data_IF_746106162372
#
_entry.id   IF_746106162372
#
_cell.length_a   1.000
_cell.length_b   1.000
_cell.length_c   1.000
_cell.angle_alpha   90.00
_cell.angle_beta   90.00
_cell.angle_gamma   90.00
#
_symmetry.space_group_name_H-M   'P 1'
#
loop_
_entity.id
_entity.type
_entity.pdbx_description
1 polymer ?
#
# COMPACT_ATOMS: atom_id res chain seq x y z
N UNK A 1 -18.77 21.64 10.50
CA UNK A 1 -18.67 21.04 9.74
C UNK A 1 -18.56 19.46 10.13
N UNK A 2 -19.66 18.29 9.48
CA UNK A 2 -19.85 17.52 9.57
C UNK A 2 -18.90 16.21 9.61
N UNK A 3 -17.70 15.79 10.24
CA UNK A 3 -17.20 14.82 10.52
C UNK A 3 -17.65 13.14 9.72
N UNK A 4 -17.53 12.59 8.76
CA UNK A 4 -17.93 10.95 8.44
C UNK A 4 -16.99 10.35 8.13
N UNK A 5 -16.97 9.18 9.02
CA UNK A 5 -16.11 8.14 8.42
C UNK A 5 -16.74 6.50 8.05
N UNK A 6 -15.90 6.67 7.04
CA UNK A 6 -16.58 5.54 6.47
C UNK A 6 -15.53 4.22 6.49
N UNK A 7 -16.36 2.82 6.74
CA UNK A 7 -15.21 1.98 6.98
C UNK A 7 -15.63 0.72 6.12
N UNK A 8 -14.45 -0.24 6.12
CA UNK A 8 -14.44 -0.74 4.88
C UNK A 8 -13.33 -1.23 4.24
N UNK A 9 -13.46 -1.50 3.18
CA UNK A 9 -12.22 -1.87 2.14
C UNK A 9 -12.46 -0.29 1.32
N UNK A 10 -10.88 0.17 1.27
CA UNK A 10 -11.06 1.66 0.63
C UNK A 10 -11.22 1.50 -0.81
N UNK A 11 -11.09 0.58 -1.11
CA UNK A 11 -11.40 0.50 -3.01
C UNK A 11 -13.16 0.91 -3.14
N UNK A 12 -13.63 -0.21 -2.48
CA UNK A 12 -15.09 -0.26 -2.38
C UNK A 12 -15.43 1.42 -1.66
N UNK A 13 -14.96 1.56 -0.62
CA UNK A 13 -15.91 3.16 0.17
C UNK A 13 -15.27 3.91 -1.16
N UNK A 14 -14.67 4.17 -1.90
CA UNK A 14 -14.49 5.27 -2.96
C UNK A 14 -15.24 5.55 -3.73
N UNK A 15 -15.65 4.09 -4.26
CA UNK A 15 -16.49 3.90 -5.43
C UNK A 15 -17.93 4.34 -5.11
N UNK A 16 -18.26 4.31 -3.82
CA UNK A 16 -19.60 5.00 -3.17
C UNK A 16 -19.67 6.75 -3.03
N UNK A 17 -18.49 7.75 -3.10
CA UNK A 17 -18.46 8.96 -3.33
C UNK A 17 -18.45 9.49 -4.51
N UNK A 18 -19.15 10.53 -4.65
CA UNK A 18 -18.92 11.31 -6.00
C UNK A 18 -17.96 11.47 -6.48
N UNK A 19 -18.05 11.67 -8.08
CA UNK A 19 -16.78 12.10 -8.49
C UNK A 19 -16.36 13.81 -8.49
N UNK A 20 -15.18 14.54 -8.29
CA UNK A 20 -14.96 15.78 -8.40
C UNK A 20 -15.39 16.19 -7.08
N UNK A 21 -15.58 15.00 -6.01
CA UNK A 21 -16.22 16.07 -4.66
C UNK A 21 -14.73 15.94 -3.30
N UNK A 22 -13.96 15.89 -3.73
CA UNK A 22 -12.65 15.51 -2.72
C UNK A 22 -12.00 16.78 -3.29
N UNK A 23 -11.51 17.65 -1.89
CA UNK A 23 -10.10 18.74 -2.71
C UNK A 23 -9.11 17.93 -2.21
N UNK A 24 -8.56 16.98 -1.20
CA UNK A 24 -7.14 16.69 -0.77
C UNK A 24 -7.59 15.43 -0.29
N UNK A 25 -6.68 14.60 -0.80
CA UNK A 25 -6.22 13.28 -0.17
C UNK A 25 -5.15 12.72 0.22
N UNK A 26 -4.81 12.80 1.57
CA UNK A 26 -3.44 12.57 2.40
C UNK A 26 -3.80 10.76 2.65
N UNK A 27 -2.79 10.40 2.41
CA UNK A 27 -2.71 8.98 2.80
C UNK A 27 -1.39 8.06 3.38
N UNK A 28 -1.33 7.22 3.53
CA UNK A 28 -0.33 6.54 3.79
C UNK A 28 -0.80 4.83 3.65
N UNK A 29 -0.82 4.42 2.69
CA UNK A 29 -1.39 3.06 2.13
C UNK A 29 -0.55 2.02 2.86
N UNK A 30 -0.41 0.81 2.98
CA UNK A 30 0.08 -0.38 3.32
C UNK A 30 1.42 -0.53 2.47
N UNK A 31 2.29 -0.91 3.18
CA UNK A 31 4.16 -0.88 2.65
C UNK A 31 3.99 -2.45 2.04
N UNK A 32 4.28 -2.85 1.27
CA UNK A 32 4.94 -3.87 0.46
C UNK A 32 5.60 -5.03 1.52
N UNK A 33 4.97 -5.96 1.92
CA UNK A 33 5.49 -7.43 3.13
C UNK A 33 5.87 -6.47 4.26
N UNK A 34 5.37 -5.54 4.77
CA UNK A 34 5.85 -4.74 6.16
C UNK A 34 5.00 -5.21 7.55
N UNK A 35 3.66 -5.42 6.99
CA UNK A 35 2.73 -6.03 7.94
C UNK A 35 1.69 -6.68 7.51
N UNK A 36 1.33 -7.73 8.33
CA UNK A 36 -0.10 -8.60 8.51
C UNK A 36 -0.90 -8.14 9.15
N UNK A 37 -2.29 -7.24 9.23
CA UNK A 37 -3.02 -7.08 9.43
C UNK A 37 -4.18 -8.13 10.10
N UNK A 38 -4.00 -9.24 9.46
CA UNK A 38 -4.68 -10.49 9.03
C UNK A 38 -6.17 -10.82 8.87
N UNK A 39 -6.46 -9.64 7.58
CA UNK A 39 -7.64 -9.27 6.78
C UNK A 39 -7.12 -9.71 5.67
N UNK A 40 -8.24 -10.53 5.06
CA UNK A 40 -8.04 -10.98 3.91
C UNK A 40 -8.19 -10.40 2.78
N UNK A 41 -7.57 -10.31 1.68
CA UNK A 41 -7.30 -9.50 1.02
C UNK A 41 -6.77 -8.29 0.97
N UNK A 42 -6.22 -8.00 2.26
CA UNK A 42 -5.32 -6.93 2.68
C UNK A 42 -4.15 -6.35 1.49
N UNK A 43 -4.18 -5.56 0.99
CA UNK A 43 -2.92 -4.61 0.58
C UNK A 43 -1.71 -4.50 1.35
N UNK A 44 -0.35 -5.13 0.75
CA UNK A 44 0.55 -5.15 1.12
C UNK A 44 1.08 -6.96 1.74
N UNK A 45 0.21 -7.72 1.04
CA UNK A 45 0.60 -8.89 1.10
C UNK A 45 -0.09 -9.90 -0.19
N UNK A 46 0.32 -8.89 -1.04
CA UNK A 46 0.26 -9.68 -2.34
C UNK A 46 1.81 -10.54 -2.61
N UNK A 47 1.64 -11.59 -3.78
CA UNK A 47 2.85 -12.26 -3.87
C UNK A 47 3.67 -11.81 -4.99
N UNK A 48 3.68 -10.81 -5.45
CA UNK A 48 4.68 -9.99 -6.19
C UNK A 48 4.61 -8.22 -6.36
N UNK A 49 5.68 -7.72 -6.34
CA UNK A 49 5.62 -6.22 -6.20
C UNK A 49 4.79 -5.41 -7.33
N UNK A 50 4.29 -6.24 -8.12
CA UNK A 50 3.52 -5.89 -9.33
C UNK A 50 2.16 -6.19 -9.44
N UNK A 51 1.90 -6.87 -8.86
CA UNK A 51 0.43 -7.42 -8.20
C UNK A 51 0.32 -6.25 -6.87
N UNK A 52 0.90 -5.94 -6.05
CA UNK A 52 0.89 -4.96 -4.78
C UNK A 52 0.88 -3.60 -5.77
N UNK A 53 1.59 -2.86 -6.56
CA UNK A 53 1.43 -2.02 -7.27
C UNK A 53 0.39 -1.91 -8.29
N UNK A 54 -0.42 -3.02 -8.67
CA UNK A 54 -1.62 -2.78 -9.25
C UNK A 54 -2.90 -2.65 -8.38
N UNK A 55 -2.38 -3.54 -7.10
CA UNK A 55 -3.82 -3.41 -6.04
C UNK A 55 -3.70 -1.67 -5.55
N UNK A 56 -2.97 -1.25 -5.73
CA UNK A 56 -2.32 0.17 -5.01
C UNK A 56 -2.73 1.35 -6.61
N UNK A 57 -2.94 1.19 -7.25
CA UNK A 57 -2.97 1.68 -8.75
C UNK A 57 -4.66 1.99 -8.88
N UNK A 58 -5.21 1.25 -8.72
CA UNK A 58 -6.49 0.57 -8.54
C UNK A 58 -7.39 1.61 -7.32
N UNK A 59 -6.86 1.38 -5.93
CA UNK A 59 -7.39 2.66 -5.74
C UNK A 59 -6.98 3.85 -6.03
N UNK A 60 -6.17 3.83 -6.17
CA UNK A 60 -5.33 5.73 -6.98
C UNK A 60 -6.38 5.83 -8.05
N UNK A 61 -6.87 5.37 -9.34
CA UNK A 61 -7.32 4.99 -9.92
C UNK A 61 -9.33 5.94 -9.25
N UNK A 62 -9.22 5.37 -7.67
CA UNK A 62 -10.56 5.84 -7.83
C UNK A 62 -10.69 7.25 -6.85
N UNK A 63 -9.11 7.10 -6.17
CA UNK A 63 -8.95 8.29 -5.75
C UNK A 63 -9.08 9.67 -6.60
N UNK A 64 -8.47 9.31 -7.65
CA UNK A 64 -8.16 10.47 -8.73
C UNK A 64 -9.70 11.03 -9.58
N UNK A 65 -10.79 9.71 -9.75
CA UNK A 65 -12.23 10.04 -10.18
C UNK A 65 -13.05 10.85 -8.79
N UNK A 66 -12.71 10.56 -7.33
CA UNK A 66 -13.37 11.55 -6.42
C UNK A 66 -12.42 13.27 -6.48
N UNK A 67 -11.57 12.96 -6.79
CA UNK A 67 -10.62 14.40 -6.69
C UNK A 67 -11.09 15.35 -7.56
N UNK A 68 -11.24 16.55 -7.44
CA UNK A 68 -11.48 17.71 -8.25
C UNK A 68 -10.35 17.60 -9.09
N UNK A 69 -10.69 19.05 -10.14
CA UNK A 69 -9.52 18.57 -10.88
C UNK A 69 -8.52 19.64 -10.60
N UNK A 70 -8.90 20.22 -9.90
CA UNK A 70 -7.72 21.34 -8.53
C UNK A 70 -7.52 20.61 -7.19
N UNK A 71 -7.42 19.60 -7.41
CA UNK A 71 -7.44 18.96 -6.00
C UNK A 71 -5.96 18.50 -6.14
N UNK A 72 -5.52 18.18 -4.58
CA UNK A 72 -4.40 17.75 -4.30
C UNK A 72 -3.90 15.85 -3.34
N UNK A 73 -3.61 15.18 -4.36
CA UNK A 73 -3.07 13.82 -3.26
C UNK A 73 -1.55 13.78 -2.92
N UNK A 74 -1.42 13.66 -1.73
CA UNK A 74 -0.47 13.49 -0.52
C UNK A 74 -0.12 12.29 -0.35
N UNK A 75 0.74 11.09 -0.67
CA UNK A 75 1.31 10.05 -0.47
C UNK A 75 2.97 10.17 0.46
N UNK A 76 2.57 9.32 1.48
CA UNK A 76 3.78 9.26 2.48
C UNK A 76 3.99 7.46 2.06
N UNK A 77 5.00 7.25 1.70
CA UNK A 77 4.79 6.07 1.25
C UNK A 77 6.55 5.66 1.68
N UNK A 78 7.14 4.36 2.14
CA UNK A 78 8.28 3.96 2.60
C UNK A 78 8.73 3.09 1.30
N UNK A 79 10.07 2.64 1.02
CA UNK A 79 10.64 1.83 0.57
C UNK A 79 10.70 0.39 1.04
N UNK A 80 10.78 -0.62 0.53
CA UNK A 80 10.94 -2.15 0.74
C UNK A 80 12.08 -2.91 0.14
N UNK A 81 12.56 -3.53 1.35
CA UNK A 81 14.32 -4.52 0.72
C UNK A 81 13.84 -5.57 0.46
N UNK A 82 14.56 -6.21 -0.52
CA UNK A 82 14.36 -7.91 -0.74
C UNK A 82 14.90 -8.50 -0.15
N UNK A 83 14.01 -9.27 0.62
CA UNK A 83 14.16 -10.31 2.16
C UNK A 83 14.47 -11.61 1.60
N UNK A 84 15.52 -12.54 2.11
CA UNK A 84 15.23 -14.15 1.88
C UNK A 84 13.87 -14.62 2.75
N UNK A 85 13.42 -15.39 2.43
CA UNK A 85 12.81 -16.65 2.24
C UNK A 85 13.00 -16.98 4.02
N UNK A 86 12.51 -17.20 5.12
CA UNK A 86 12.98 -17.95 6.05
C UNK A 86 14.19 -17.02 6.75
N UNK A 87 14.25 -16.30 6.68
CA UNK A 87 15.26 -15.06 7.79
C UNK A 87 14.10 -14.21 8.84
N UNK A 88 14.20 -15.25 9.93
CA UNK A 88 13.73 -15.26 11.05
C UNK A 88 14.24 -13.52 11.64
N UNK A 89 13.06 -12.69 11.79
CA UNK A 89 13.48 -11.31 12.34
C UNK A 89 14.68 -12.12 13.97
N UNK A 90 15.32 -11.06 14.27
CA UNK A 90 16.50 -11.39 15.43
C UNK A 90 14.94 -11.70 16.76
N UNK A 91 15.23 -12.21 17.81
CA UNK A 91 13.88 -13.01 18.62
C UNK A 91 13.87 -11.39 19.70
N UNK A 92 14.61 -10.60 19.62
CA UNK A 92 14.71 -10.32 20.65
C UNK A 92 14.04 -8.75 20.42
N UNK A 93 12.81 -8.29 19.42
CA UNK A 93 12.28 -6.75 19.12
C UNK A 93 10.74 -7.25 20.07
N UNK A 94 10.05 -6.52 20.99
CA UNK A 94 9.04 -6.82 21.47
C UNK A 94 8.32 -5.71 20.65
N UNK A 95 7.97 -5.81 19.35
CA UNK A 95 7.73 -5.53 18.02
C UNK A 95 6.99 -5.90 17.14
N UNK A 96 7.30 -7.05 17.43
CA UNK A 96 7.29 -8.30 15.80
C UNK A 96 5.72 -8.52 15.37
N UNK A 97 5.35 -7.13 14.91
CA UNK A 97 4.31 -7.39 14.13
C UNK A 97 4.67 -8.57 12.83
N UNK A 98 3.90 -9.86 12.56
CA UNK A 98 4.15 -10.76 12.19
C UNK A 98 4.45 -10.70 10.37
N UNK A 99 5.98 -10.59 10.27
CA UNK A 99 6.61 -10.70 9.46
C UNK A 99 6.15 -12.28 9.02
N UNK A 100 5.68 -11.97 7.54
CA UNK A 100 5.47 -13.49 6.70
C UNK A 100 6.92 -13.56 6.14
N UNK A 101 7.76 -14.01 6.50
CA UNK A 101 9.12 -14.16 5.25
C UNK A 101 8.46 -14.25 3.90
N UNK A 102 8.39 -13.24 3.35
CA UNK A 102 7.98 -13.80 1.89
C UNK A 102 9.07 -13.85 1.11
N UNK A 103 8.77 -14.60 -0.04
CA UNK A 103 10.33 -14.99 -1.21
C UNK A 103 10.99 -13.86 -1.45
N UNK A 104 12.27 -13.57 -1.81
CA UNK A 104 13.22 -12.42 -2.54
C UNK A 104 12.24 -12.30 -4.09
N UNK A 105 11.68 -11.24 -4.32
CA UNK A 105 10.69 -10.87 -5.06
C UNK A 105 11.93 -11.27 -6.79
N UNK A 106 10.98 -11.79 -7.86
CA UNK A 106 11.16 -11.98 -9.24
C UNK A 106 12.37 -11.09 -9.54
N UNK A 107 13.47 -10.86 -9.51
CA UNK A 107 14.58 -9.98 -10.51
C UNK A 107 15.55 -8.97 -9.81
N UNK A 108 15.13 -9.08 -8.20
CA UNK A 108 15.84 -8.70 -7.26
C UNK A 108 16.65 -9.35 -6.72
N UNK A 109 17.92 -9.11 -6.23
CA UNK A 109 18.95 -10.19 -5.05
C UNK A 109 17.79 -9.48 -3.65
N UNK A 110 18.68 -10.11 -2.62
CA UNK A 110 18.79 -10.32 -1.38
C UNK A 110 19.59 -8.74 -0.79
N UNK A 111 18.69 -7.92 -0.11
CA UNK A 111 18.81 -6.48 0.28
C UNK A 111 18.84 -5.64 -1.12
N UNK A 112 18.61 -5.70 -2.50
CA UNK A 112 17.95 -4.93 -2.91
C UNK A 112 16.99 -3.71 -2.58
N UNK A 113 17.20 -2.40 -2.46
CA UNK A 113 15.80 -1.31 -2.30
C UNK A 113 15.14 -1.73 -3.87
N UNK A 114 13.70 -1.96 -3.46
CA UNK A 114 12.98 -2.42 -4.41
C UNK A 114 12.63 -1.32 -5.63
N UNK A 115 12.43 0.19 -5.07
CA UNK A 115 12.34 0.92 -4.99
C UNK A 115 10.60 1.48 -5.71
N UNK A 116 9.51 0.79 -4.62
CA UNK A 116 8.59 0.84 -4.21
C UNK A 116 7.61 2.17 -4.85
N UNK A 117 8.06 3.32 -3.77
CA UNK A 117 7.70 4.59 -4.24
C UNK A 117 8.08 5.07 -5.43
N UNK A 118 8.69 4.95 -6.56
CA UNK A 118 9.55 5.32 -7.66
C UNK A 118 8.57 4.30 -8.73
N UNK A 119 8.34 3.26 -8.66
CA UNK A 119 7.32 2.28 -9.45
C UNK A 119 6.14 2.32 -9.16
N UNK A 120 5.63 3.24 -8.27
CA UNK A 120 4.02 3.62 -7.75
C UNK A 120 4.34 4.96 -8.49
N UNK A 121 5.04 6.22 -8.73
CA UNK A 121 4.58 7.16 -8.99
C UNK A 121 4.46 7.04 -10.59
N UNK A 122 5.35 6.10 -11.30
CA UNK A 122 5.19 6.15 -12.75
C UNK A 122 4.47 4.38 -13.38
N UNK A 123 3.22 4.40 -12.34
CA UNK A 123 2.23 3.44 -12.73
C UNK A 123 0.99 3.75 -12.92
#
# INVERSE_FOLDING_TARGET
MAEIILTGDALEQLRHLPPESVHTCVTSPPYYNLRDYGAAGQIGNEASVEEYLQSLVSVFHEVRRVLRADGTLWVNMGDSYATRSGSQPPTNTRNSCGHTAKHTPRGYKYKDLIGVPWQLAFA
#
